data_IF_481322872108
#
_entry.id   IF_481322872108
#
_cell.length_a   1.000
_cell.length_b   1.000
_cell.length_c   1.000
_cell.angle_alpha   90.00
_cell.angle_beta   90.00
_cell.angle_gamma   90.00
#
_symmetry.space_group_name_H-M   'P 1'
#
loop_
_entity.id
_entity.type
_entity.pdbx_description
1 polymer ?
#
# COMPACT_ATOMS: atom_id res chain seq x y z
N UNK A 1 -2.74 -7.83 -18.97
CA UNK A 1 -2.23 -8.18 -17.37
C UNK A 1 -2.69 -7.61 -16.34
N UNK A 2 -3.59 -7.92 -15.88
CA UNK A 2 -3.40 -7.24 -14.50
C UNK A 2 -3.00 -8.49 -14.21
N UNK A 3 -2.37 -8.48 -13.39
CA UNK A 3 -1.37 -9.71 -12.66
C UNK A 3 -2.73 -9.59 -11.25
N UNK A 4 -3.31 -11.17 -10.99
CA UNK A 4 -3.88 -11.12 -9.56
C UNK A 4 -2.97 -10.74 -8.65
N UNK A 5 -3.56 -9.98 -7.44
CA UNK A 5 -2.56 -9.91 -6.45
C UNK A 5 -1.79 -8.67 -6.48
N UNK A 6 -1.90 -7.70 -7.28
CA UNK A 6 -1.17 -6.25 -7.42
C UNK A 6 -2.25 -5.30 -7.72
N UNK A 7 -2.10 -4.55 -7.00
CA UNK A 7 -2.95 -3.21 -7.44
C UNK A 7 -1.85 -1.47 -7.49
N UNK A 8 -2.06 -1.18 -8.85
CA UNK A 8 -1.16 0.01 -8.92
C UNK A 8 -1.63 1.36 -7.73
N UNK A 9 -0.38 1.80 -7.77
CA UNK A 9 -0.87 2.97 -6.76
C UNK A 9 -0.40 4.16 -7.58
N UNK A 10 -1.53 5.41 -7.05
CA UNK A 10 -1.58 6.79 -7.55
C UNK A 10 0.20 7.26 -7.26
N UNK A 11 0.78 8.10 -8.07
CA UNK A 11 2.11 8.81 -7.61
C UNK A 11 1.93 9.60 -6.09
N UNK A 12 2.56 9.46 -5.21
CA UNK A 12 2.25 10.30 -3.66
C UNK A 12 2.14 9.18 -2.88
N UNK A 13 1.71 7.94 -3.32
CA UNK A 13 0.63 7.02 -2.38
C UNK A 13 1.87 6.26 -1.15
N UNK A 14 3.08 6.32 -1.96
CA UNK A 14 4.48 6.28 -1.00
C UNK A 14 5.38 7.44 -0.71
N UNK A 15 5.92 7.09 -0.02
CA UNK A 15 6.70 7.96 0.30
C UNK A 15 8.50 7.94 -0.32
N UNK A 16 7.89 7.71 -1.75
CA UNK A 16 9.55 7.28 -2.95
C UNK A 16 9.99 8.51 -3.20
N UNK A 17 11.15 9.07 -2.92
CA UNK A 17 11.58 10.56 -2.89
C UNK A 17 11.81 10.61 -4.58
N UNK A 18 11.75 9.48 -5.35
CA UNK A 18 11.89 9.65 -6.85
C UNK A 18 10.59 9.64 -7.78
N UNK A 19 9.59 9.11 -6.62
CA UNK A 19 8.13 9.25 -7.72
C UNK A 19 8.07 8.14 -8.49
N UNK A 20 8.98 7.22 -8.71
CA UNK A 20 8.62 6.03 -9.47
C UNK A 20 7.12 4.78 -8.94
N UNK A 21 6.80 5.02 -10.57
CA UNK A 21 5.25 3.96 -10.34
C UNK A 21 5.71 2.66 -9.01
N UNK A 22 4.53 3.14 -8.18
CA UNK A 22 4.32 1.72 -7.25
C UNK A 22 3.36 0.90 -7.32
N UNK A 23 3.49 -0.48 -6.56
CA UNK A 23 1.97 -1.10 -6.48
C UNK A 23 2.14 -1.72 -4.79
N UNK A 24 1.08 -1.55 -5.04
CA UNK A 24 0.91 -2.90 -3.40
C UNK A 24 0.86 -4.09 -3.86
N UNK A 25 1.44 -5.43 -3.05
CA UNK A 25 1.11 -6.72 -3.27
C UNK A 25 0.13 -7.30 -2.36
N UNK A 26 -1.20 -7.71 -2.68
CA UNK A 26 -2.24 -8.04 -1.67
C UNK A 26 -2.12 -9.51 -1.39
N UNK A 27 -1.36 -10.38 -1.70
CA UNK A 27 -0.89 -11.85 -1.27
C UNK A 27 0.28 -11.82 -0.44
N UNK A 28 1.40 -10.72 0.05
CA UNK A 28 2.17 -10.30 0.68
C UNK A 28 1.92 -9.30 2.05
N UNK A 29 1.13 -10.17 2.71
CA UNK A 29 0.66 -9.80 4.18
C UNK A 29 1.71 -10.12 5.39
N UNK A 30 2.40 -8.89 6.03
CA UNK A 30 3.08 -8.99 6.88
C UNK A 30 2.71 -8.62 8.33
N UNK A 31 2.67 -9.30 9.63
CA UNK A 31 2.95 -8.42 10.49
C UNK A 31 3.87 -7.41 11.00
N UNK A 32 3.83 -6.22 11.21
CA UNK A 32 4.55 -5.13 11.43
C UNK A 32 4.44 -4.46 12.86
N UNK A 33 5.26 -4.50 13.95
CA UNK A 33 5.37 -3.70 15.03
C UNK A 33 5.00 -1.77 14.69
N UNK A 34 4.04 -1.36 15.41
CA UNK A 34 3.86 0.05 15.22
C UNK A 34 5.18 0.84 15.11
N UNK A 35 5.66 0.56 15.79
CA UNK A 35 6.86 0.97 16.27
C UNK A 35 8.21 0.83 14.93
N UNK A 36 7.97 0.06 14.16
CA UNK A 36 9.16 -0.49 13.62
C UNK A 36 8.77 0.61 11.95
N UNK A 37 7.48 1.71 11.79
CA UNK A 37 7.27 2.36 11.35
C UNK A 37 7.91 4.13 11.09
N UNK A 38 9.36 4.14 10.33
CA UNK A 38 10.07 5.56 10.43
C UNK A 38 9.17 6.52 10.38
N UNK A 39 8.22 6.63 9.84
CA UNK A 39 7.41 7.55 9.37
C UNK A 39 5.74 7.77 8.60
N UNK A 40 5.62 8.57 9.18
CA UNK A 40 3.93 8.81 8.17
C UNK A 40 3.46 9.14 6.82
N UNK A 41 3.87 8.63 5.76
CA UNK A 41 3.88 8.93 4.20
C UNK A 41 2.16 9.83 3.69
N UNK A 42 1.23 9.68 4.38
CA UNK A 42 -0.18 10.17 3.63
C UNK A 42 -1.03 9.71 4.78
N UNK A 43 -2.22 9.82 4.10
CA UNK A 43 -3.57 9.20 4.09
C UNK A 43 -4.14 8.02 2.96
N UNK A 44 -4.20 6.91 3.39
CA UNK A 44 -4.78 6.14 2.38
C UNK A 44 -5.63 6.65 1.68
N UNK A 45 -5.94 6.72 -0.04
CA UNK A 45 -7.27 6.92 -0.54
C UNK A 45 -8.29 6.06 0.10
N UNK A 46 -9.81 6.77 0.52
CA UNK A 46 -10.54 5.74 0.75
C UNK A 46 -11.29 4.54 -0.07
N UNK A 47 -11.36 5.13 -1.38
CA UNK A 47 -11.46 3.32 -2.53
C UNK A 47 -10.64 2.25 -2.01
N UNK A 48 -8.99 2.91 -2.01
CA UNK A 48 -8.05 1.97 -2.02
C UNK A 48 -8.28 1.05 -1.14
N UNK A 49 -8.74 1.86 0.33
CA UNK A 49 -8.84 1.19 2.07
C UNK A 49 -9.99 0.28 2.27
N UNK A 50 -11.01 0.51 1.27
CA UNK A 50 -12.17 0.00 1.09
C UNK A 50 -12.09 -1.77 0.31
N UNK A 51 -11.19 -1.55 -0.68
CA UNK A 51 -10.25 -2.84 -1.75
C UNK A 51 -9.57 -3.74 -0.27
N UNK A 52 -8.98 -3.08 0.50
CA UNK A 52 -8.16 -4.06 0.75
C UNK A 52 -8.18 -4.41 2.62
N UNK A 53 -9.20 -3.52 3.00
CA UNK A 53 -9.07 -3.99 4.76
C UNK A 53 -9.75 -4.96 5.03
N UNK A 54 -10.65 -6.21 4.06
CA UNK A 54 -10.90 -7.50 4.62
C UNK A 54 -9.81 -8.22 4.71
N UNK A 55 -8.42 -7.87 4.05
CA UNK A 55 -7.42 -8.47 4.34
C UNK A 55 -6.41 -8.83 5.58
N UNK A 56 -6.83 -8.06 6.77
CA UNK A 56 -6.25 -7.35 7.97
C UNK A 56 -6.83 -8.04 8.45
N UNK A 57 -7.59 -9.27 8.50
CA UNK A 57 -8.67 -9.66 9.52
C UNK A 57 -7.86 -10.89 10.31
#
# INVERSE_FOLDING_TARGET
DERAGVIPLPPGAVGDARGRPSFLQTDELREVPVGDFRRRVGVVDPVLWDQVRHLAR
#
